data_IF_909906309036
#
_entry.id   IF_909906309036
#
_cell.length_a   1.000
_cell.length_b   1.000
_cell.length_c   1.000
_cell.angle_alpha   90.00
_cell.angle_beta   90.00
_cell.angle_gamma   90.00
#
_symmetry.space_group_name_H-M   'P 1'
#
loop_
_entity.id
_entity.type
_entity.pdbx_description
1 polymer ?
#
# COMPACT_ATOMS: atom_id res chain seq x y z
N UNK A 1 -9.32 2.97 17.17
CA UNK A 1 -8.26 1.93 16.55
C UNK A 1 -7.48 2.85 15.48
N UNK A 2 -5.70 2.62 15.71
CA UNK A 2 -4.98 2.81 14.57
C UNK A 2 -5.28 2.50 13.38
N UNK A 3 -5.17 2.90 11.98
CA UNK A 3 -5.64 2.76 11.13
C UNK A 3 -4.32 1.20 10.58
N UNK A 4 -4.97 -0.05 9.97
CA UNK A 4 -4.10 -1.00 9.12
C UNK A 4 -3.71 0.10 8.41
N UNK A 5 -1.85 -0.37 8.20
CA UNK A 5 -0.93 0.17 7.38
C UNK A 5 -0.60 -0.92 6.67
N UNK A 6 -1.00 -0.46 4.87
CA UNK A 6 -0.82 -1.37 3.63
C UNK A 6 -0.19 -0.57 2.59
N UNK A 7 1.13 -1.76 1.92
CA UNK A 7 1.59 -1.05 1.07
C UNK A 7 1.33 -1.57 0.16
N UNK A 8 0.74 -1.44 -1.57
CA UNK A 8 0.49 -1.66 -2.30
C UNK A 8 1.61 -1.82 -3.72
N UNK A 9 1.57 -2.86 -3.96
CA UNK A 9 2.74 -3.77 -5.12
C UNK A 9 1.52 -4.13 -5.97
N UNK A 10 1.71 -3.36 -7.40
CA UNK A 10 1.46 -3.85 -8.58
C UNK A 10 2.24 -3.21 -9.61
N UNK A 11 2.13 -3.69 -10.57
CA UNK A 11 3.10 -3.31 -11.95
C UNK A 11 2.26 -2.20 -12.71
N UNK A 12 0.69 -2.03 -12.84
CA UNK A 12 -0.57 -1.36 -13.53
C UNK A 12 -0.63 -0.18 -12.18
N UNK A 13 -0.22 1.24 -12.59
CA UNK A 13 -0.38 2.15 -11.65
C UNK A 13 -2.13 2.61 -11.59
N UNK A 14 -2.66 2.40 -12.61
CA UNK A 14 -4.27 2.59 -12.71
C UNK A 14 -4.56 1.40 -11.38
N UNK A 15 -4.83 0.57 -11.87
CA UNK A 15 -5.25 -0.72 -10.81
C UNK A 15 -5.01 0.32 -9.20
N UNK A 16 -3.40 0.44 -8.86
CA UNK A 16 -2.97 1.15 -7.66
C UNK A 16 -4.09 1.73 -7.19
N UNK A 17 -4.00 3.33 -8.03
CA UNK A 17 -5.10 3.84 -8.08
C UNK A 17 -6.42 3.52 -7.48
N UNK A 18 -7.08 3.03 -8.06
CA UNK A 18 -8.10 2.30 -7.88
C UNK A 18 -8.48 1.67 -6.46
N UNK A 19 -7.37 0.82 -6.01
CA UNK A 19 -7.41 0.31 -4.75
C UNK A 19 -7.08 0.66 -3.94
N UNK A 20 -6.09 1.82 -3.94
CA UNK A 20 -6.00 3.07 -2.81
C UNK A 20 -6.89 3.72 -2.86
N UNK A 21 -8.13 4.39 -3.55
CA UNK A 21 -9.13 5.01 -2.79
C UNK A 21 -10.52 3.80 -2.75
N UNK A 22 -10.42 3.17 -2.63
CA UNK A 22 -11.10 1.87 -2.26
C UNK A 22 -10.86 1.67 -0.78
N UNK A 23 -9.53 1.63 -0.53
CA UNK A 23 -8.93 0.85 1.14
C UNK A 23 -9.25 2.29 2.11
N UNK A 24 -8.79 3.68 0.94
CA UNK A 24 -8.86 4.78 2.19
C UNK A 24 -10.28 5.20 2.56
N UNK A 25 -11.02 4.36 1.74
CA UNK A 25 -12.67 5.02 1.86
C UNK A 25 -12.89 5.38 3.17
N UNK A 26 -13.32 4.18 4.08
CA UNK A 26 -13.55 4.21 5.52
C UNK A 26 -12.85 4.61 6.57
N UNK A 27 -11.53 4.96 5.98
CA UNK A 27 -10.43 5.07 6.70
C UNK A 27 -9.93 4.34 8.19
N UNK A 28 -10.10 3.36 7.47
CA UNK A 28 -9.46 1.95 8.56
C UNK A 28 -8.43 1.50 8.09
N UNK A 29 -8.29 1.74 7.05
CA UNK A 29 -6.64 1.40 6.32
C UNK A 29 -6.17 2.64 5.48
N UNK A 30 -4.93 2.60 5.58
CA UNK A 30 -3.91 3.78 5.13
C UNK A 30 -2.99 3.14 4.51
N UNK A 31 -2.89 3.63 3.25
CA UNK A 31 -1.95 2.89 2.28
C UNK A 31 -0.67 4.03 2.70
N UNK A 32 0.26 3.40 2.83
CA UNK A 32 1.89 4.12 3.43
C UNK A 32 2.79 4.31 2.26
N UNK A 33 2.64 3.45 1.46
CA UNK A 33 3.36 3.04 0.08
C UNK A 33 2.51 2.70 -1.11
N UNK A 34 3.63 2.96 -2.28
CA UNK A 34 3.12 2.05 -3.37
C UNK A 34 4.34 1.26 -4.11
N UNK A 35 4.42 0.31 -4.92
CA UNK A 35 5.33 -0.08 -5.46
C UNK A 35 4.83 -0.42 -7.13
N UNK A 36 5.41 -0.29 -7.89
CA UNK A 36 5.24 -0.43 -9.17
C UNK A 36 6.28 -2.43 -9.29
N UNK A 37 7.11 -2.96 -8.55
CA UNK A 37 7.87 -3.89 -8.51
C UNK A 37 8.17 -4.53 -7.63
N UNK A 38 8.59 -5.73 -7.02
CA UNK A 38 9.19 -6.38 -6.23
C UNK A 38 10.00 -5.81 -5.93
N UNK A 39 11.26 -5.62 -6.31
CA UNK A 39 12.36 -4.69 -5.76
C UNK A 39 12.13 -3.24 -4.56
N UNK A 40 11.08 -2.52 -5.10
CA UNK A 40 10.97 -1.82 -4.70
C UNK A 40 10.00 -2.26 -3.62
N UNK A 41 8.84 -2.86 -3.33
CA UNK A 41 8.03 -3.35 -2.39
C UNK A 41 8.88 -3.79 -1.38
N UNK A 42 10.13 -4.16 -1.59
CA UNK A 42 10.48 -4.78 -0.32
C UNK A 42 11.58 -4.00 0.51
N UNK A 43 12.30 -2.76 -0.69
CA UNK A 43 12.60 -1.50 0.07
C UNK A 43 11.38 -0.78 1.13
N UNK A 44 10.54 -0.47 0.05
CA UNK A 44 9.48 0.43 1.10
C UNK A 44 8.76 -1.09 2.31
N UNK A 45 8.62 -2.32 2.21
CA UNK A 45 8.60 -2.88 3.68
C UNK A 45 9.79 -2.94 4.65
N UNK A 46 10.69 -2.43 4.45
CA UNK A 46 11.34 -2.33 5.09
C UNK A 46 11.88 -0.86 5.50
N UNK A 47 11.43 -0.09 4.76
CA UNK A 47 11.38 1.33 5.43
C UNK A 47 10.10 1.81 6.44
N UNK A 48 8.59 0.95 5.47
CA UNK A 48 7.42 1.76 6.52
C UNK A 48 7.59 0.44 7.87
N UNK A 49 7.62 -0.88 7.53
CA UNK A 49 7.20 -1.75 8.56
C UNK A 49 5.76 -2.24 8.51
N UNK A 50 4.86 -2.37 7.07
CA UNK A 50 3.69 -1.89 7.28
C UNK A 50 3.03 -3.31 7.87
N UNK A 51 1.76 -3.73 8.29
CA UNK A 51 1.10 -5.04 8.47
C UNK A 51 0.90 -5.64 7.66
N UNK A 52 0.49 -5.16 6.11
CA UNK A 52 -0.07 -5.88 4.73
C UNK A 52 1.03 -5.56 3.64
N UNK A 53 1.22 -6.23 3.33
CA UNK A 53 1.55 -6.07 1.45
C UNK A 53 0.61 -6.47 0.49
#
# INVERSE_FOLDING_TARGET
MAPIRVILADDHAVVRKGIRQVLEETGDIQVVAEAGDGEEALALVAEHRPEVL
#
